data_IF_807731235957
#
_entry.id   IF_807731235957
#
_cell.length_a   1.000
_cell.length_b   1.000
_cell.length_c   1.000
_cell.angle_alpha   90.00
_cell.angle_beta   90.00
_cell.angle_gamma   90.00
#
_symmetry.space_group_name_H-M   'P 1'
#
loop_
_entity.id
_entity.type
_entity.pdbx_description
1 polymer ?
#
# COMPACT_ATOMS: atom_id res chain seq x y z
N UNK A 1 -13.54 -5.45 13.09
CA UNK A 1 -12.96 -5.14 13.87
C UNK A 1 -13.07 -5.61 15.04
N UNK A 2 -14.35 -4.96 15.75
CA UNK A 2 -14.79 -5.53 17.04
C UNK A 2 -15.35 -7.07 17.21
N UNK A 3 -15.82 -7.72 16.42
CA UNK A 3 -15.79 -8.94 16.18
C UNK A 3 -14.51 -10.04 16.44
N UNK A 4 -13.32 -9.46 15.99
CA UNK A 4 -11.99 -10.12 15.81
C UNK A 4 -11.15 -9.66 17.21
N UNK A 5 -12.13 -9.25 18.50
CA UNK A 5 -11.39 -8.09 19.34
C UNK A 5 -10.87 -9.34 20.23
N UNK A 6 -10.30 -9.84 20.35
CA UNK A 6 -9.65 -10.98 21.77
C UNK A 6 -9.80 -9.73 23.16
N UNK A 7 -9.24 -8.99 22.88
CA UNK A 7 -9.18 -7.96 24.22
C UNK A 7 -9.30 -6.02 23.56
N UNK A 8 -10.37 -5.76 24.53
CA UNK A 8 -10.97 -4.17 24.25
C UNK A 8 -9.30 -3.56 23.45
N UNK A 9 -9.52 -2.93 22.52
CA UNK A 9 -8.32 -1.93 21.54
C UNK A 9 -7.50 -2.93 20.72
N UNK A 10 -7.25 -4.06 20.75
CA UNK A 10 -6.67 -5.30 20.18
C UNK A 10 -7.40 -6.12 19.14
N UNK A 11 -7.12 -5.89 17.71
CA UNK A 11 -8.16 -6.87 16.93
C UNK A 11 -6.60 -7.73 16.56
N UNK A 12 -7.46 -9.25 16.26
CA UNK A 12 -6.35 -9.97 16.08
C UNK A 12 -7.06 -10.49 14.42
N UNK A 13 -7.25 -9.97 13.33
CA UNK A 13 -7.65 -11.14 12.22
C UNK A 13 -7.22 -11.79 11.81
N UNK A 14 -5.79 -11.23 11.55
CA UNK A 14 -4.55 -12.49 11.14
C UNK A 14 -3.78 -13.28 11.89
N UNK A 15 -3.56 -14.57 11.60
CA UNK A 15 -2.67 -15.23 12.98
C UNK A 15 -1.56 -14.95 13.34
N UNK A 16 -0.57 -13.76 12.20
CA UNK A 16 0.34 -13.63 12.72
C UNK A 16 0.80 -12.37 13.64
N UNK A 17 -0.03 -11.51 13.24
CA UNK A 17 -0.42 -10.07 13.49
C UNK A 17 -1.43 -9.52 13.98
N UNK A 18 -0.74 -8.64 15.09
CA UNK A 18 -2.01 -7.75 15.67
C UNK A 18 -2.14 -6.29 15.53
N UNK A 19 -3.55 -5.72 15.59
CA UNK A 19 -3.74 -4.41 15.39
C UNK A 19 -4.19 -3.53 16.99
N UNK A 20 -3.05 -2.63 17.45
CA UNK A 20 -3.62 -2.22 18.48
C UNK A 20 -3.89 -0.92 18.45
N UNK A 21 -5.09 -0.14 18.97
CA UNK A 21 -5.54 0.96 19.09
C UNK A 21 -5.08 1.23 20.68
N UNK A 22 -4.18 2.29 20.35
CA UNK A 22 -3.74 3.00 21.62
C UNK A 22 -4.59 4.46 22.14
N UNK A 23 -5.14 5.67 20.73
CA UNK A 23 -5.06 6.28 21.17
C UNK A 23 -6.84 6.41 20.14
N UNK A 24 -7.64 7.21 20.12
CA UNK A 24 -8.95 7.56 19.68
C UNK A 24 -8.52 9.06 19.13
N UNK A 25 -7.37 10.35 19.81
CA UNK A 25 -7.38 11.22 19.32
C UNK A 25 -6.47 11.22 18.06
N UNK A 26 -6.90 11.94 16.97
CA UNK A 26 -6.21 12.77 15.97
C UNK A 26 -5.75 13.90 15.64
N UNK A 27 -4.79 14.54 14.97
CA UNK A 27 -4.11 15.62 14.84
C UNK A 27 -5.57 16.61 14.09
N UNK A 28 -5.67 15.64 13.06
CA UNK A 28 -7.09 15.90 12.19
C UNK A 28 -7.56 14.77 11.93
N UNK A 29 -8.48 15.29 11.71
CA UNK A 29 -10.18 14.07 11.70
C UNK A 29 -10.41 13.82 10.09
N UNK A 30 -9.94 13.17 9.51
CA UNK A 30 -10.42 12.51 8.00
C UNK A 30 -11.93 12.09 8.54
N UNK A 31 -12.23 13.45 6.72
CA UNK A 31 -13.74 13.45 6.68
C UNK A 31 -13.88 11.53 6.05
N UNK A 32 -13.08 10.88 5.76
CA UNK A 32 -13.27 9.63 4.76
C UNK A 32 -12.63 8.26 5.91
N UNK A 33 -12.51 8.29 7.44
CA UNK A 33 -12.05 7.99 8.56
C UNK A 33 -13.17 6.67 8.65
N UNK A 34 -12.33 5.28 8.74
CA UNK A 34 -13.21 4.13 8.64
C UNK A 34 -13.33 3.38 10.34
N UNK A 35 -12.90 4.51 10.87
CA UNK A 35 -12.97 4.84 12.32
C UNK A 35 -13.82 5.88 13.06
N UNK A 36 -14.48 6.31 11.88
CA UNK A 36 -15.61 7.32 12.34
C UNK A 36 -16.09 6.95 13.91
N UNK A 37 -16.96 6.01 14.01
CA UNK A 37 -17.69 5.39 15.20
C UNK A 37 -16.93 5.91 16.40
N UNK A 38 -15.57 5.97 16.21
CA UNK A 38 -14.98 6.09 17.91
C UNK A 38 -14.64 7.62 17.77
N UNK A 39 -14.46 8.43 17.10
CA UNK A 39 -14.56 9.63 17.42
C UNK A 39 -15.47 10.61 18.59
N UNK A 40 -16.63 9.99 18.89
CA UNK A 40 -16.88 10.88 20.02
C UNK A 40 -16.72 10.02 21.56
N UNK A 41 -15.99 8.76 21.63
CA UNK A 41 -15.20 8.58 22.42
C UNK A 41 -14.87 10.06 23.78
N UNK A 42 -15.70 9.70 25.27
CA UNK A 42 -15.04 10.98 26.26
C UNK A 42 -13.52 11.17 26.44
N UNK A 43 -13.10 9.93 26.15
CA UNK A 43 -11.33 9.91 26.11
C UNK A 43 -10.63 9.60 25.07
N UNK A 44 -9.57 10.13 24.66
CA UNK A 44 -9.07 10.51 23.46
C UNK A 44 -7.45 9.12 23.98
N UNK A 45 -7.45 9.12 24.96
CA UNK A 45 -6.49 7.79 25.27
C UNK A 45 -7.20 7.27 26.05
N UNK A 46 -6.77 5.68 25.74
CA UNK A 46 -6.79 4.27 25.70
C UNK A 46 -6.03 4.10 27.33
N UNK A 47 -7.08 3.86 28.39
CA UNK A 47 -6.73 3.71 29.61
C UNK A 47 -5.34 2.49 29.91
N UNK A 48 -4.44 2.60 30.94
CA UNK A 48 -3.55 1.63 30.90
C UNK A 48 -3.98 0.43 31.10
N UNK A 49 -5.43 0.05 31.95
CA UNK A 49 -5.36 -1.46 32.23
C UNK A 49 -6.05 -1.95 30.59
N UNK A 50 -6.52 -1.42 29.88
CA UNK A 50 -6.60 -1.67 28.28
C UNK A 50 -5.32 -1.86 27.52
N UNK A 51 -4.21 -1.32 27.97
CA UNK A 51 -3.09 -1.02 27.41
C UNK A 51 -2.19 -2.39 27.90
N UNK A 52 -2.56 -2.59 29.04
CA UNK A 52 -1.94 -4.36 29.74
C UNK A 52 -2.71 -5.64 29.40
N UNK A 53 -4.22 -5.09 29.04
CA UNK A 53 -4.71 -6.64 28.33
C UNK A 53 -4.03 -6.44 26.96
N UNK A 54 -3.90 -5.82 26.16
CA UNK A 54 -3.47 -6.22 24.90
C UNK A 54 -1.83 -6.92 24.96
N UNK A 55 -0.74 -6.13 25.66
CA UNK A 55 0.59 -6.52 25.97
C UNK A 55 0.22 -7.82 26.28
N UNK A 56 -0.71 -8.01 27.50
CA UNK A 56 -0.47 -9.78 27.83
C UNK A 56 -1.17 -10.19 26.71
N UNK A 57 -1.99 -9.94 26.10
CA UNK A 57 -2.39 -11.20 25.27
C UNK A 57 -1.70 -11.52 23.85
N UNK A 58 -0.64 -10.57 23.60
CA UNK A 58 0.66 -10.78 22.15
C UNK A 58 1.62 -11.85 23.10
N UNK A 59 1.69 -11.12 24.47
CA UNK A 59 2.56 -12.32 24.94
C UNK A 59 2.11 -13.41 25.30
N UNK A 60 1.22 -14.02 25.35
CA UNK A 60 0.23 -15.21 25.67
C UNK A 60 0.72 -15.77 24.70
N UNK A 61 0.59 -15.29 23.01
CA UNK A 61 0.50 -15.44 21.52
C UNK A 61 1.65 -15.73 20.42
N UNK A 62 2.48 -16.55 20.69
CA UNK A 62 3.79 -16.58 20.34
C UNK A 62 3.41 -16.33 18.47
N UNK A 63 2.66 -16.54 17.97
CA UNK A 63 2.34 -16.85 16.39
C UNK A 63 2.23 -14.71 16.13
N UNK A 64 2.07 -14.21 17.40
CA UNK A 64 1.97 -12.53 16.87
C UNK A 64 3.30 -12.19 16.90
N UNK A 65 4.05 -12.03 15.78
CA UNK A 65 5.47 -11.78 15.01
C UNK A 65 5.50 -10.32 14.53
N UNK A 66 4.11 -9.39 14.39
CA UNK A 66 3.70 -8.24 13.83
C UNK A 66 2.65 -7.51 14.45
N UNK A 67 3.27 -6.44 15.22
CA UNK A 67 2.27 -5.46 15.74
C UNK A 67 2.52 -4.18 15.03
N UNK A 68 0.64 -3.87 14.76
CA UNK A 68 0.16 -2.52 14.46
C UNK A 68 -0.17 -1.54 15.34
N UNK A 69 0.57 -0.58 15.89
CA UNK A 69 0.14 0.26 17.31
C UNK A 69 -0.92 1.27 16.23
N UNK A 70 -1.91 1.61 16.25
CA UNK A 70 -2.64 2.55 15.53
C UNK A 70 -4.02 2.92 16.18
N UNK A 71 -5.38 3.11 15.98
CA UNK A 71 -6.17 3.98 16.34
C UNK A 71 -6.71 5.13 15.51
N UNK A 72 -6.53 6.14 16.30
CA UNK A 72 -7.03 7.58 15.96
C UNK A 72 -5.48 8.03 15.17
N UNK A 73 -4.55 8.26 15.88
CA UNK A 73 -3.07 8.51 15.08
C UNK A 73 -1.92 8.34 16.81
N UNK A 74 -1.53 7.50 16.67
CA UNK A 74 -0.47 7.22 17.94
C UNK A 74 0.44 8.43 17.87
N UNK A 75 0.64 9.17 17.32
CA UNK A 75 1.81 10.17 17.37
C UNK A 75 1.34 11.21 18.13
N UNK A 76 0.31 11.08 17.93
CA UNK A 76 -0.82 12.72 19.05
C UNK A 76 -0.35 12.33 20.76
N UNK A 77 -0.10 10.60 21.25
CA UNK A 77 0.43 10.79 22.22
C UNK A 77 1.36 11.44 22.31
N UNK A 78 1.32 11.56 24.09
CA UNK A 78 3.11 12.36 24.57
C UNK A 78 4.39 11.08 24.16
N UNK A 79 4.91 11.87 23.99
CA UNK A 79 6.77 11.10 23.86
C UNK A 79 7.20 9.65 24.80
N UNK A 80 7.06 9.84 26.02
CA UNK A 80 7.15 8.95 27.04
C UNK A 80 5.85 7.97 26.71
N UNK A 81 4.65 8.37 26.90
CA UNK A 81 3.50 7.19 26.97
C UNK A 81 4.08 6.57 25.54
N UNK A 82 4.42 6.89 24.20
CA UNK A 82 4.22 5.73 23.05
C UNK A 82 6.00 5.39 23.37
N UNK A 83 6.84 5.64 24.03
CA UNK A 83 8.17 4.99 24.44
C UNK A 83 7.56 3.95 25.77
N UNK A 84 6.39 3.90 26.55
CA UNK A 84 6.27 3.09 27.56
C UNK A 84 5.62 1.94 26.43
N UNK A 85 5.08 2.24 25.31
CA UNK A 85 4.30 1.21 24.82
C UNK A 85 5.27 0.40 24.00
N UNK A 86 6.13 0.88 23.46
CA UNK A 86 7.23 0.57 22.49
C UNK A 86 8.42 -0.48 23.16
N UNK A 87 8.53 0.31 24.15
CA UNK A 87 9.67 -1.10 25.46
C UNK A 87 9.04 -1.81 25.61
N UNK A 88 7.43 -1.98 26.21
CA UNK A 88 6.98 -3.49 26.90
C UNK A 88 6.79 -4.39 25.16
N UNK A 89 6.25 -3.84 24.25
CA UNK A 89 6.28 -4.31 22.97
C UNK A 89 7.23 -5.35 22.32
N UNK A 90 8.29 -4.41 22.75
CA UNK A 90 9.94 -4.99 22.20
C UNK A 90 11.00 -5.93 23.71
N UNK A 91 9.86 -6.09 24.70
CA UNK A 91 10.35 -6.86 25.66
C UNK A 91 9.71 -8.54 25.20
N UNK A 92 9.02 -8.24 24.58
CA UNK A 92 8.26 -9.66 24.07
C UNK A 92 9.28 -10.41 22.93
N UNK A 93 9.39 -11.68 23.34
CA UNK A 93 10.63 -11.66 22.83
C UNK A 93 10.39 -12.56 21.19
N UNK A 94 9.00 -13.49 20.76
CA UNK A 94 9.04 -13.20 19.39
C UNK A 94 7.74 -12.30 18.96
N UNK A 95 7.89 -10.83 19.05
CA UNK A 95 7.58 -9.63 18.33
C UNK A 95 9.06 -9.14 17.82
N UNK A 96 8.94 -9.47 16.25
CA UNK A 96 9.73 -8.94 15.67
C UNK A 96 9.63 -7.80 15.31
N UNK A 97 8.55 -7.39 14.47
CA UNK A 97 8.52 -5.94 13.97
C UNK A 97 7.27 -5.34 14.30
N UNK A 98 7.49 -4.10 14.76
CA UNK A 98 6.04 -2.28 14.69
C UNK A 98 6.14 -1.83 14.03
N UNK A 99 4.94 -1.82 13.53
CA UNK A 99 4.43 -0.84 12.87
C UNK A 99 3.74 0.10 13.52
N UNK A 100 3.76 1.08 13.12
CA UNK A 100 3.06 2.62 13.58
C UNK A 100 2.14 3.22 12.27
N UNK A 101 0.90 3.30 12.52
CA UNK A 101 0.07 3.43 11.27
C UNK A 101 -0.31 5.51 11.98
N UNK A 102 -0.01 6.05 11.10
CA UNK A 102 0.25 7.29 11.91
C UNK A 102 -0.43 8.90 9.95
N UNK A 103 -0.73 9.27 10.59
CA UNK A 103 -1.10 10.36 9.26
C UNK A 103 -0.35 12.02 9.68
N UNK A 104 0.52 11.45 10.95
CA UNK A 104 0.85 13.45 11.49
C UNK A 104 2.21 13.26 10.93
N UNK A 105 2.94 12.92 10.23
CA UNK A 105 3.55 13.07 8.73
C UNK A 105 3.29 14.14 7.96
N UNK A 106 1.85 14.16 8.02
CA UNK A 106 0.77 15.18 6.71
C UNK A 106 0.42 16.01 7.72
N UNK A 107 -0.33 16.14 8.55
CA UNK A 107 -1.02 16.80 8.95
C UNK A 107 -0.86 17.44 9.98
N UNK A 108 0.23 17.06 10.84
CA UNK A 108 1.17 17.77 11.95
C UNK A 108 2.51 17.51 11.67
N UNK A 109 3.37 18.00 10.95
CA UNK A 109 4.46 17.57 10.77
C UNK A 109 5.88 17.64 11.72
N UNK A 110 5.20 18.89 12.36
CA UNK A 110 6.13 19.39 13.37
C UNK A 110 6.09 19.09 14.56
N UNK A 111 5.26 17.87 14.78
CA UNK A 111 5.38 16.43 15.79
C UNK A 111 6.54 15.56 15.67
N UNK A 112 7.18 15.70 14.14
CA UNK A 112 8.47 14.37 14.00
C UNK A 112 9.43 15.45 14.33
N UNK A 113 9.93 15.34 15.72
CA UNK A 113 11.15 16.29 16.24
C UNK A 113 12.27 14.95 16.61
N UNK A 114 13.11 15.22 17.06
CA UNK A 114 14.60 14.54 17.36
C UNK A 114 13.85 13.62 18.36
N UNK A 115 13.16 14.22 19.91
CA UNK A 115 12.83 13.27 20.79
C UNK A 115 12.06 12.29 19.97
N UNK A 116 11.33 12.14 19.16
CA UNK A 116 10.25 11.35 18.79
C UNK A 116 10.88 9.93 18.02
N UNK A 117 12.21 10.70 17.23
CA UNK A 117 12.86 10.05 16.13
C UNK A 117 13.71 9.18 17.05
N UNK A 118 14.74 9.36 18.23
CA UNK A 118 15.36 8.70 18.93
C UNK A 118 15.55 7.90 19.48
N UNK A 119 13.60 7.89 20.16
CA UNK A 119 12.62 6.75 20.42
C UNK A 119 12.61 5.63 19.39
N UNK A 120 12.03 6.14 18.28
CA UNK A 120 11.61 4.83 17.27
C UNK A 120 12.76 4.13 16.80
N UNK A 121 13.93 5.32 16.88
CA UNK A 121 15.61 4.45 16.46
C UNK A 121 15.89 2.89 17.72
N UNK A 122 15.56 3.75 18.66
CA UNK A 122 16.27 3.13 20.32
C UNK A 122 15.25 1.87 20.32
N UNK A 123 13.83 1.83 19.81
CA UNK A 123 13.35 0.49 19.50
C UNK A 123 12.71 -0.49 18.20
N UNK A 124 14.07 0.03 17.24
CA UNK A 124 13.94 -0.82 16.10
C UNK A 124 13.58 -2.03 16.08
N UNK A 125 13.57 -2.66 15.16
CA UNK A 125 13.34 -2.21 13.89
C UNK A 125 11.56 -1.63 13.57
N UNK A 126 11.47 -0.29 13.56
CA UNK A 126 10.30 0.47 13.31
C UNK A 126 9.58 0.77 12.00
N UNK A 127 8.15 0.35 11.45
CA UNK A 127 7.83 0.82 10.14
C UNK A 127 6.63 1.48 10.31
N UNK A 128 6.76 2.98 9.75
CA UNK A 128 6.12 3.84 9.99
C UNK A 128 5.13 3.65 8.61
N UNK A 129 3.62 3.75 8.59
CA UNK A 129 2.71 3.70 7.86
C UNK A 129 1.93 4.77 7.66
N UNK A 130 2.27 5.96 6.92
CA UNK A 130 1.67 7.17 6.75
C UNK A 130 0.18 7.39 5.62
N UNK A 131 -0.23 8.42 5.37
CA UNK A 131 -1.18 8.35 4.51
C UNK A 131 -1.47 9.64 4.01
N UNK A 132 -1.00 9.90 2.97
CA UNK A 132 -0.66 11.11 1.76
C UNK A 132 -1.87 10.53 0.83
N UNK A 133 -3.11 11.16 0.31
CA UNK A 133 -3.79 10.97 -0.44
C UNK A 133 -3.51 12.14 -1.89
N UNK A 134 -3.09 13.31 -1.66
CA UNK A 134 -2.99 13.96 -2.75
C UNK A 134 -1.68 14.89 -2.60
N UNK A 135 -1.25 15.14 -4.23
CA UNK A 135 0.75 15.58 -4.24
C UNK A 135 0.37 17.35 -3.34
N UNK A 136 -0.90 17.56 -2.91
CA UNK A 136 -0.72 18.95 -2.28
C UNK A 136 -0.42 19.04 -1.01
N UNK A 137 -0.46 17.35 -0.64
CA UNK A 137 0.16 17.25 0.76
C UNK A 137 1.54 17.12 0.91
N UNK A 138 1.74 16.94 0.04
CA UNK A 138 3.51 16.92 0.16
C UNK A 138 4.81 18.19 -0.05
N UNK A 139 4.45 18.75 1.39
CA UNK A 139 5.34 20.10 1.14
C UNK A 139 6.51 19.98 1.88
N UNK A 140 6.98 21.18 2.13
CA UNK A 140 8.82 21.21 2.38
C UNK A 140 8.73 20.67 3.97
N UNK A 141 7.46 20.96 4.89
CA UNK A 141 7.40 20.29 6.29
C UNK A 141 7.15 18.85 6.09
N UNK A 142 6.50 18.51 5.52
CA UNK A 142 5.97 17.28 5.23
C UNK A 142 6.86 16.24 5.13
N UNK A 143 7.76 16.48 3.66
CA UNK A 143 9.11 15.99 3.15
C UNK A 143 10.11 16.52 4.63
N UNK A 144 9.76 17.25 5.27
CA UNK A 144 11.09 17.51 6.26
C UNK A 144 10.70 16.40 7.70
N UNK A 145 9.68 15.99 7.74
CA UNK A 145 9.28 15.30 8.65
C UNK A 145 9.73 13.89 7.85
N UNK A 146 9.23 13.31 6.93
CA UNK A 146 9.70 12.03 6.70
C UNK A 146 11.56 11.63 6.47
N UNK A 147 12.14 12.89 6.04
CA UNK A 147 13.18 12.88 6.04
C UNK A 147 13.68 12.35 7.54
N UNK A 148 13.70 13.12 8.34
CA UNK A 148 13.84 12.56 9.95
C UNK A 148 13.57 11.41 10.20
N UNK A 149 12.67 11.15 9.92
CA UNK A 149 12.44 9.75 10.59
C UNK A 149 13.03 8.26 9.39
N UNK A 150 13.31 8.92 8.13
CA UNK A 150 14.18 7.97 7.87
C UNK A 150 15.92 8.00 7.82
N UNK A 151 16.09 9.41 8.44
CA UNK A 151 17.47 9.32 8.54
C UNK A 151 17.91 8.66 10.36
N UNK A 152 17.21 8.30 10.86
CA UNK A 152 16.84 7.57 11.96
C UNK A 152 15.97 6.17 11.74
N UNK A 153 16.30 5.71 10.60
CA UNK A 153 16.45 4.05 9.99
C UNK A 153 15.02 3.81 10.13
N UNK A 154 13.85 4.70 10.54
CA UNK A 154 12.20 4.36 9.99
C UNK A 154 12.29 4.18 8.66
N UNK A 155 11.78 3.47 8.54
CA UNK A 155 11.25 2.63 7.13
C UNK A 155 10.15 3.56 6.73
N UNK A 156 9.44 4.30 5.84
CA UNK A 156 8.18 4.88 5.49
C UNK A 156 7.75 4.87 4.36
N UNK A 157 6.00 4.00 4.68
CA UNK A 157 5.36 3.63 3.45
C UNK A 157 4.03 4.39 3.75
N UNK A 158 3.69 4.50 2.41
CA UNK A 158 2.20 5.29 2.34
C UNK A 158 0.58 4.34 2.07
N UNK A 159 -0.05 4.56 2.51
CA UNK A 159 -1.65 4.19 2.34
C UNK A 159 -2.50 5.12 1.97
N UNK A 160 -2.56 5.31 0.75
CA UNK A 160 -3.68 6.41 0.63
C UNK A 160 -4.90 5.15 -0.03
N UNK A 161 -6.15 6.24 0.29
CA UNK A 161 -7.64 6.35 -0.10
C UNK A 161 -8.02 6.53 -1.45
N UNK A 162 -8.23 5.53 -2.08
CA UNK A 162 -9.02 6.65 -3.64
C UNK A 162 -10.39 7.04 -3.46
N UNK A 163 -10.21 8.49 -3.35
CA UNK A 163 -11.01 9.13 -2.80
C UNK A 163 -11.85 10.13 -4.14
N UNK A 164 -13.34 10.01 -4.57
CA UNK A 164 -14.00 11.02 -5.67
C UNK A 164 -13.45 12.23 -5.11
N UNK A 165 -13.17 13.00 -6.41
CA UNK A 165 -12.31 14.54 -5.85
C UNK A 165 -11.48 14.91 -5.30
N UNK A 166 -11.05 14.01 -5.25
CA UNK A 166 -9.68 14.13 -4.27
C UNK A 166 -8.69 13.39 -5.08
N UNK A 167 -8.29 12.42 -5.88
CA UNK A 167 -7.40 11.77 -6.24
C UNK A 167 -7.90 10.22 -7.19
N UNK A 168 -8.98 10.27 -7.78
CA UNK A 168 -9.75 9.80 -8.44
C UNK A 168 -9.36 9.67 -9.91
N UNK A 169 -8.12 9.91 -10.19
CA UNK A 169 -7.73 10.49 -11.68
C UNK A 169 -6.23 9.87 -11.55
N UNK A 170 -6.34 8.89 -12.82
CA UNK A 170 -5.00 8.54 -12.85
C UNK A 170 -3.33 9.15 -12.62
N UNK A 171 -3.69 11.09 -13.44
CA UNK A 171 -2.58 11.17 -13.52
C UNK A 171 -2.05 12.08 -12.19
N UNK A 172 -3.30 12.49 -11.46
CA UNK A 172 -3.36 12.94 -10.09
C UNK A 172 -2.48 11.77 -9.62
N UNK A 173 -2.45 10.43 -8.98
CA UNK A 173 -2.41 8.86 -8.32
C UNK A 173 -0.78 8.71 -8.65
N UNK A 174 -0.50 9.39 -10.21
CA UNK A 174 1.05 9.30 -10.83
C UNK A 174 2.20 10.29 -10.26
N UNK A 175 1.47 11.21 -10.19
CA UNK A 175 2.21 12.40 -9.40
C UNK A 175 2.36 12.20 -8.30
N UNK A 176 1.25 12.07 -7.47
CA UNK A 176 1.81 11.09 -5.87
C UNK A 176 2.30 10.36 -5.63
N UNK A 177 2.45 9.22 -6.44
CA UNK A 177 3.47 8.19 -6.52
C UNK A 177 5.03 8.25 -6.60
N UNK A 178 5.11 9.28 -7.51
CA UNK A 178 6.58 10.10 -8.09
C UNK A 178 6.97 10.51 -6.78
N UNK A 179 6.10 11.56 -6.38
CA UNK A 179 6.28 12.32 -5.44
C UNK A 179 6.98 11.93 -4.34
N UNK A 180 5.86 10.68 -3.75
CA UNK A 180 5.93 9.91 -2.45
C UNK A 180 7.78 9.50 -2.49
N UNK A 181 8.21 8.91 -3.59
CA UNK A 181 9.52 8.11 -4.11
C UNK A 181 10.38 9.28 -3.42
N UNK A 182 9.81 10.53 -4.54
CA UNK A 182 11.28 11.58 -4.06
C UNK A 182 11.55 11.96 -2.74
N UNK A 183 10.53 11.71 -1.58
CA UNK A 183 10.97 12.15 -0.15
C UNK A 183 10.76 10.48 0.17
N UNK A 184 11.31 9.45 -0.40
CA UNK A 184 11.90 8.06 0.21
C UNK A 184 10.52 7.75 0.44
N UNK A 185 9.56 7.88 0.51
CA UNK A 185 8.20 7.23 0.73
C UNK A 185 7.78 6.09 -0.24
N UNK A 186 7.85 4.81 0.47
CA UNK A 186 7.02 3.93 -0.50
C UNK A 186 5.55 4.13 -0.71
N UNK A 187 5.09 3.97 -1.61
CA UNK A 187 3.44 3.73 -2.26
C UNK A 187 3.42 2.23 -2.05
N UNK A 188 2.22 1.68 -1.15
CA UNK A 188 2.32 0.79 -0.63
C UNK A 188 0.82 0.38 -0.60
N UNK A 189 -0.15 0.80 -0.21
CA UNK A 189 -1.89 0.35 -0.45
C UNK A 189 -2.36 1.65 -1.38
N UNK A 190 -3.18 1.38 -2.15
CA UNK A 190 -4.27 2.32 -2.23
C UNK A 190 -5.55 1.71 -2.06
N UNK A 191 -5.79 1.66 -0.91
CA UNK A 191 -7.21 0.93 -0.30
C UNK A 191 -8.41 1.91 -1.45
N UNK A 192 -9.32 0.96 -1.68
CA UNK A 192 -10.94 1.38 -1.91
C UNK A 192 -11.74 2.21 -0.56
N UNK A 193 -12.50 3.26 -0.71
CA UNK A 193 -12.87 3.49 0.52
C UNK A 193 -13.81 3.12 0.58
N UNK A 194 -13.71 2.51 2.17
CA UNK A 194 -14.68 1.39 2.66
C UNK A 194 -16.06 1.96 3.06
N UNK A 195 -17.27 0.85 3.33
CA UNK A 195 -18.91 1.02 3.04
C UNK A 195 -18.84 1.56 4.93
N UNK A 196 -18.08 2.86 5.54
CA UNK A 196 -18.48 3.36 6.45
C UNK A 196 -19.65 4.08 5.91
N UNK A 197 -20.20 4.65 7.50
CA UNK A 197 -21.34 5.40 7.44
C UNK A 197 -21.27 6.82 7.06
N UNK A 198 -21.71 7.62 6.29
CA UNK A 198 -21.45 8.65 6.19
C UNK A 198 -20.61 9.46 4.75
N UNK A 199 -20.14 8.32 4.28
CA UNK A 199 -18.31 8.13 3.02
C UNK A 199 -18.91 8.47 1.44
N UNK A 200 -19.92 7.61 1.38
CA UNK A 200 -20.50 7.19 0.22
C UNK A 200 -20.02 8.27 -1.08
N UNK A 201 -20.42 9.63 -0.73
CA UNK A 201 -19.79 10.60 -1.39
C UNK A 201 -18.32 10.84 -1.70
N UNK A 202 -17.59 10.13 -1.28
CA UNK A 202 -16.05 9.58 -1.34
C UNK A 202 -15.69 8.69 -1.94
N UNK A 203 -16.97 7.76 -2.39
CA UNK A 203 -16.87 6.54 -2.68
C UNK A 203 -16.93 6.25 -4.28
N UNK A 204 -15.62 5.73 -4.76
CA UNK A 204 -15.42 5.16 -6.26
C UNK A 204 -15.85 3.93 -6.52
N UNK A 205 -16.15 3.55 -7.81
CA UNK A 205 -16.22 2.20 -8.26
C UNK A 205 -14.94 1.28 -8.40
N UNK A 206 -14.89 0.29 -7.87
CA UNK A 206 -13.80 -0.21 -8.09
C UNK A 206 -13.07 -0.70 -9.39
N UNK A 207 -13.67 -0.27 -10.54
CA UNK A 207 -12.92 -0.14 -11.74
C UNK A 207 -12.36 1.36 -12.01
N UNK A 208 -12.64 2.07 -11.28
CA UNK A 208 -11.46 3.50 -11.19
C UNK A 208 -10.57 3.47 -10.56
N UNK A 209 -10.00 2.04 -9.62
CA UNK A 209 -8.83 1.52 -9.06
C UNK A 209 -8.09 0.77 -10.07
N UNK A 210 -8.60 -0.12 -10.88
CA UNK A 210 -8.04 -0.51 -11.81
C UNK A 210 -7.55 0.39 -12.80
N UNK A 211 -8.30 1.00 -13.37
CA UNK A 211 -8.19 1.97 -14.27
C UNK A 211 -6.66 2.97 -13.65
N UNK A 212 -6.54 3.09 -12.61
CA UNK A 212 -5.57 3.60 -12.09
C UNK A 212 -4.04 2.95 -11.83
N UNK A 213 -4.23 1.79 -11.76
CA UNK A 213 -3.11 1.02 -11.59
C UNK A 213 -2.41 0.39 -12.94
N UNK A 214 -3.74 0.28 -14.10
CA UNK A 214 -3.48 0.27 -15.57
C UNK A 214 -2.70 1.18 -16.16
N UNK A 215 -2.93 2.47 -15.69
CA UNK A 215 -1.94 3.84 -15.89
C UNK A 215 -0.82 3.68 -15.16
N UNK A 216 -0.43 3.22 -14.35
CA UNK A 216 0.30 3.33 -13.42
C UNK A 216 1.51 2.21 -13.36
N UNK A 217 1.12 1.06 -14.52
CA UNK A 217 2.07 -0.46 -14.34
C UNK A 217 2.68 -0.16 -15.76
N UNK A 218 4.10 -0.03 -15.62
CA UNK A 218 4.97 0.13 -17.21
C UNK A 218 5.05 1.39 -17.29
N UNK A 219 4.19 2.38 -16.50
CA UNK A 219 4.17 4.48 -16.90
C UNK A 219 4.84 4.94 -16.10
N UNK A 220 5.29 4.19 -14.60
CA UNK A 220 6.33 4.71 -13.91
C UNK A 220 6.90 3.97 -13.10
N UNK A 221 7.54 4.44 -12.31
CA UNK A 221 8.70 3.36 -11.60
C UNK A 221 8.31 1.87 -10.63
N UNK A 222 9.08 0.83 -10.98
CA UNK A 222 7.89 -0.32 -11.02
C UNK A 222 7.32 -0.49 -9.36
N UNK A 223 8.60 0.05 -8.44
CA UNK A 223 8.15 0.22 -7.01
C UNK A 223 7.95 1.78 -6.36
N UNK A 224 7.47 1.95 -6.91
CA UNK A 224 6.30 3.46 -6.82
C UNK A 224 4.69 3.42 -7.18
N UNK A 225 4.40 1.98 -7.46
CA UNK A 225 3.24 1.43 -7.61
C UNK A 225 2.62 0.52 -6.16
N UNK A 226 1.45 1.13 -5.65
CA UNK A 226 1.30 0.45 -4.83
C UNK A 226 -0.12 -1.09 -5.46
N UNK A 227 0.16 -1.42 -4.04
CA UNK A 227 -0.80 -2.63 -4.50
C UNK A 227 -2.64 -1.84 -4.27
N UNK A 228 -3.64 -1.35 -5.52
CA UNK A 228 -5.17 -1.79 -5.40
C UNK A 228 -5.53 -2.69 -4.58
N UNK A 229 -5.99 -2.18 -3.17
CA UNK A 229 -6.69 -3.51 -2.43
C UNK A 229 -8.03 -3.02 -1.96
N UNK A 230 -9.38 -4.01 -1.78
CA UNK A 230 -10.40 -3.77 -1.03
C UNK A 230 -10.35 -4.33 0.03
N UNK A 231 -10.71 -3.96 1.67
CA UNK A 231 -10.86 -4.81 2.35
C UNK A 231 -12.67 -5.34 2.59
N UNK A 232 -12.26 -6.61 2.56
CA UNK A 232 -13.18 -7.20 2.28
C UNK A 232 -14.26 -7.38 3.35
N UNK A 233 -15.62 -7.32 3.17
CA UNK A 233 -16.83 -6.91 3.98
C UNK A 233 -16.46 -8.26 5.32
N UNK A 234 -17.62 -8.10 6.57
CA UNK A 234 -16.92 -9.04 7.44
C UNK A 234 -15.77 -9.22 7.68
N UNK A 235 -14.37 -8.80 7.80
CA UNK A 235 -13.35 -8.65 7.85
C UNK A 235 -12.75 -10.18 6.83
N UNK A 236 -12.92 -10.20 6.00
CA UNK A 236 -11.98 -11.15 5.25
C UNK A 236 -10.82 -10.78 4.63
N UNK A 237 -10.25 -9.60 5.00
CA UNK A 237 -9.00 -8.94 5.03
C UNK A 237 -9.03 -8.08 3.53
N UNK A 238 -7.44 -7.40 3.11
CA UNK A 238 -6.84 -7.06 1.86
C UNK A 238 -7.17 -7.90 0.61
N UNK A 239 -8.03 -7.59 -0.10
CA UNK A 239 -8.43 -8.45 -1.52
C UNK A 239 -7.29 -7.47 -2.26
N UNK A 240 -6.36 -7.94 -3.25
CA UNK A 240 -5.96 -7.62 -4.21
C UNK A 240 -6.26 -7.32 -5.64
N UNK A 241 -6.47 -6.40 -6.10
CA UNK A 241 -7.34 -6.29 -7.30
C UNK A 241 -5.83 -5.15 -8.41
N UNK A 242 -6.11 -6.09 -9.48
CA UNK A 242 -5.71 -4.91 -10.79
C UNK A 242 -5.55 -5.94 -12.10
N UNK A 243 -5.09 -4.80 -12.97
CA UNK A 243 -5.92 -5.61 -14.80
C UNK A 243 -4.73 -6.76 -14.70
N UNK A 244 -5.74 -7.39 -15.89
CA UNK A 244 -5.57 -8.71 -16.47
C UNK A 244 -4.51 -8.44 -17.52
N UNK A 245 -3.27 -8.98 -16.85
CA UNK A 245 -2.32 -8.93 -18.16
C UNK A 245 -2.05 -10.48 -19.17
N UNK A 246 -2.19 -11.71 -18.36
CA UNK A 246 -2.72 -13.07 -18.57
C UNK A 246 -3.81 -12.97 -19.98
N UNK A 247 -3.83 -13.45 -20.91
CA UNK A 247 -4.79 -13.40 -21.61
C UNK A 247 -4.88 -14.77 -22.29
N UNK A 248 -4.12 -15.77 -22.21
CA UNK A 248 -4.42 -17.21 -22.54
C UNK A 248 -3.54 -18.04 -22.11
N UNK A 249 -3.60 -19.20 -22.14
CA UNK A 249 -2.53 -20.22 -21.77
C UNK A 249 -3.03 -21.73 -22.84
N UNK A 250 -2.08 -22.42 -22.74
CA UNK A 250 -1.98 -23.93 -22.72
C UNK A 250 -1.09 -24.45 -22.42
N UNK A 251 -0.71 -25.73 -22.33
CA UNK A 251 0.45 -26.38 -21.82
C UNK A 251 2.16 -25.73 -22.47
N UNK A 252 1.87 -25.43 -23.95
CA UNK A 252 3.20 -25.03 -24.14
C UNK A 252 3.53 -23.81 -23.84
N UNK A 253 2.53 -22.90 -23.81
CA UNK A 253 3.15 -21.31 -23.77
C UNK A 253 1.55 -20.60 -23.14
N UNK A 254 2.55 -19.61 -22.70
CA UNK A 254 1.59 -18.38 -21.73
C UNK A 254 1.49 -17.14 -22.88
N UNK A 255 0.21 -16.50 -22.90
CA UNK A 255 0.08 -15.38 -23.87
C UNK A 255 -0.32 -14.04 -22.71
N UNK A 256 0.35 -13.11 -22.90
CA UNK A 256 0.63 -11.82 -21.89
C UNK A 256 0.30 -10.56 -22.77
N UNK A 257 -0.37 -9.20 -22.14
CA UNK A 257 -0.60 -8.40 -22.78
C UNK A 257 0.61 -7.85 -22.12
N UNK A 258 1.49 -6.84 -22.42
CA UNK A 258 2.01 -5.03 -21.23
C UNK A 258 0.91 -4.14 -21.31
N UNK A 259 1.30 -3.15 -20.89
CA UNK A 259 1.05 -1.99 -21.00
C UNK A 259 0.82 -1.26 -22.02
N UNK A 260 1.80 -1.05 -23.07
CA UNK A 260 1.56 -0.61 -24.52
C UNK A 260 0.45 -1.48 -25.50
N UNK A 261 -0.26 -2.55 -24.71
CA UNK A 261 -1.19 -3.16 -26.07
C UNK A 261 0.10 -4.65 -26.56
N UNK A 262 1.10 -4.84 -26.59
CA UNK A 262 1.86 -5.54 -27.06
C UNK A 262 1.40 -7.29 -26.72
N UNK A 263 0.95 -7.64 -27.47
CA UNK A 263 0.79 -9.09 -26.77
C UNK A 263 1.77 -10.46 -27.35
N UNK A 264 2.35 -10.93 -26.30
CA UNK A 264 3.44 -11.80 -26.42
C UNK A 264 3.30 -13.43 -26.11
N UNK A 265 3.82 -14.32 -26.34
CA UNK A 265 4.09 -15.67 -26.08
C UNK A 265 5.10 -15.82 -25.74
N UNK A 266 5.09 -16.48 -23.95
CA UNK A 266 6.05 -16.88 -23.35
C UNK A 266 6.05 -18.56 -23.30
N UNK A 267 7.03 -19.00 -23.68
CA UNK A 267 7.55 -20.76 -24.08
C UNK A 267 7.35 -21.32 -22.48
N UNK A 268 6.30 -22.33 -21.70
CA UNK A 268 7.00 -22.59 -20.74
C UNK A 268 8.18 -24.07 -21.09
N UNK A 269 8.46 -24.30 -19.61
CA UNK A 269 9.44 -24.92 -19.52
C UNK A 269 9.38 -26.44 -20.24
N UNK A 270 10.00 -26.98 -20.27
CA UNK A 270 10.19 -28.47 -20.55
C UNK A 270 9.49 -28.63 -21.97
N UNK A 271 9.20 -28.24 -22.83
CA UNK A 271 8.56 -28.15 -24.01
C UNK A 271 9.03 -27.47 -25.23
N UNK A 272 9.19 -28.64 -26.58
CA UNK A 272 9.47 -28.14 -27.55
C UNK A 272 8.37 -27.81 -28.18
N UNK A 273 8.77 -26.59 -28.72
CA UNK A 273 7.71 -25.71 -29.80
C UNK A 273 7.73 -26.46 -31.04
N UNK A 274 6.87 -27.51 -31.26
CA UNK A 274 7.10 -27.65 -32.94
C UNK A 274 5.41 -26.85 -33.11
N UNK A 275 5.63 -26.60 -34.03
CA UNK A 275 4.93 -25.08 -34.60
C UNK A 275 3.91 -25.92 -35.80
N UNK A 276 3.08 -25.92 -35.45
CA UNK A 276 1.84 -26.32 -35.96
C UNK A 276 1.11 -26.21 -37.37
N UNK A 277 0.79 -26.64 -38.40
CA UNK A 277 0.40 -25.73 -39.19
C UNK A 277 -0.66 -25.58 -39.91
N UNK A 278 -1.38 -25.43 -38.47
CA UNK A 278 -2.67 -24.64 -38.33
C UNK A 278 -2.89 -23.46 -39.10
N UNK A 279 -3.98 -22.87 -39.94
CA UNK A 279 -4.40 -21.61 -40.15
C UNK A 279 -4.75 -20.32 -39.61
N UNK A 280 -4.51 -20.48 -37.61
CA UNK A 280 -5.28 -19.64 -36.88
C UNK A 280 -4.76 -18.40 -36.78
N UNK A 281 -5.28 -17.31 -37.17
CA UNK A 281 -4.85 -15.79 -36.36
C UNK A 281 -4.94 -15.73 -35.44
N UNK A 282 -4.30 -14.59 -35.07
CA UNK A 282 -4.07 -13.67 -33.74
C UNK A 282 -3.09 -14.68 -32.95
N UNK A 283 -4.44 -14.42 -31.12
CA UNK A 283 -4.02 -15.23 -29.75
C UNK A 283 -3.23 -16.26 -30.61
N UNK A 284 -4.07 -17.45 -31.43
CA UNK A 284 -4.31 -18.56 -31.58
C UNK A 284 -3.01 -19.64 -32.25
N UNK A 285 -2.52 -18.35 -33.73
CA UNK A 285 -1.18 -18.51 -33.93
C UNK A 285 -0.04 -18.33 -33.05
N UNK A 286 -0.16 -17.51 -31.80
CA UNK A 286 0.93 -17.56 -30.66
C UNK A 286 0.69 -18.78 -30.13
N UNK A 287 -0.09 -19.05 -29.63
CA UNK A 287 -0.44 -20.98 -28.87
C UNK A 287 0.20 -21.53 -29.71
N UNK A 288 0.02 -21.55 -31.20
CA UNK A 288 0.57 -22.71 -32.22
C UNK A 288 1.92 -22.37 -32.46
N UNK A 289 2.45 -21.43 -31.99
CA UNK A 289 4.00 -21.25 -31.90
C UNK A 289 4.46 -20.46 -33.40
N UNK A 290 3.68 -20.26 -33.91
CA UNK A 290 3.84 -19.72 -35.44
C UNK A 290 4.08 -18.01 -35.21
N UNK A 291 3.86 -17.47 -34.42
CA UNK A 291 4.27 -16.01 -33.90
C UNK A 291 4.29 -16.29 -32.52
N UNK A 292 5.62 -14.86 -32.37
CA UNK A 292 6.34 -14.76 -30.51
C UNK A 292 4.83 -13.74 -30.58
N UNK A 293 4.98 -12.72 -31.26
CA UNK A 293 3.98 -11.40 -30.83
C UNK A 293 3.32 -10.92 -32.25
N UNK A 294 2.10 -9.94 -31.34
CA UNK A 294 1.34 -9.18 -31.95
C UNK A 294 1.62 -8.12 -31.32
N UNK A 295 2.49 -6.57 -32.03
CA UNK A 295 2.36 -5.44 -32.18
C UNK A 295 1.42 -4.42 -32.75
N UNK A 296 0.77 -3.82 -31.95
CA UNK A 296 -0.06 -2.59 -31.98
C UNK A 296 0.96 -1.48 -33.15
N UNK A 297 0.13 -1.41 -34.41
CA UNK A 297 0.52 -0.63 -36.13
C UNK A 297 1.73 0.64 -35.23
N UNK A 298 1.45 1.39 -34.27
CA UNK A 298 1.79 2.84 -33.92
C UNK A 298 2.25 2.69 -32.39
N UNK A 299 3.16 1.76 -32.01
CA UNK A 299 4.02 2.11 -30.89
C UNK A 299 5.08 3.03 -30.54
N UNK A 300 5.02 4.08 -29.82
CA UNK A 300 6.19 4.97 -29.88
C UNK A 300 7.50 4.27 -29.69
N UNK A 301 7.49 3.15 -28.92
CA UNK A 301 8.95 2.17 -28.90
C UNK A 301 9.38 2.00 -30.15
N UNK A 302 8.62 1.31 -31.14
CA UNK A 302 9.00 0.68 -32.56
C UNK A 302 9.41 1.62 -33.28
N UNK A 303 9.21 3.41 -32.73
CA UNK A 303 9.55 4.58 -33.76
C UNK A 303 10.54 4.83 -33.17
N UNK A 304 11.13 5.24 -32.03
CA UNK A 304 12.29 5.29 -31.21
C UNK A 304 12.95 4.46 -31.73
N UNK A 305 12.63 3.15 -32.01
CA UNK A 305 14.10 1.89 -32.25
C UNK A 305 14.37 2.26 -33.37
N UNK A 306 13.57 2.45 -34.82
CA UNK A 306 13.57 2.43 -36.16
C UNK A 306 14.58 3.62 -36.13
N UNK A 307 14.27 5.27 -35.82
CA UNK A 307 14.86 6.39 -35.45
C UNK A 307 16.18 6.09 -35.45
N UNK A 308 16.59 5.53 -34.05
CA UNK A 308 17.98 4.84 -33.60
C UNK A 308 18.50 4.22 -34.14
N UNK A 309 18.49 3.00 -35.41
CA UNK A 309 18.76 2.18 -36.36
C UNK A 309 19.13 3.32 -37.69
N UNK A 310 18.30 4.32 -37.89
CA UNK A 310 18.72 4.93 -38.96
C UNK A 310 19.67 5.74 -38.81
N UNK A 311 20.04 6.44 -37.48
CA UNK A 311 21.36 7.02 -37.01
C UNK A 311 22.26 6.25 -36.92
N UNK A 312 22.60 4.62 -36.89
CA UNK A 312 23.62 4.17 -36.86
C UNK A 312 23.81 3.56 -37.81
N UNK A 313 23.41 4.14 -39.25
CA UNK A 313 23.47 3.42 -40.69
C UNK A 313 23.67 5.12 -41.34
N UNK A 314 24.64 5.88 -40.37
CA UNK A 314 25.21 7.44 -41.29
C UNK A 314 26.19 7.39 -40.71
#
# INVERSE_FOLDING_TARGET
EEDDMPTPGLTHRYLDRGLMVVTNACAMFCRHCTRKRIWNSADSSVNESNINRMINYIKSMPSIRDVIVSGGDPFTLPTARLESILKRLRAIGHVEIIRIGTRTPVTLPMRIDNELCEILDKYGPIWVNTQFNHPKEITTESAGAVNRLIRHGVCVNNQSVLLRGVNDDPETMKTLCRNLVKIKVRPYYLFQCDQVLGVEHFRTRVSKGIEIIENLRGHTTGFSIPTFVVDGPQGTGKIPLMPNYLISQSEKMSVFRNYEGVVVGYREAGERIVSSNSTSGGVASILAGQRQCLVPREIPRMQRRLKLAARARM
#
